data_IF_534512455331
#
_entry.id   IF_534512455331
#
_cell.length_a   1.000
_cell.length_b   1.000
_cell.length_c   1.000
_cell.angle_alpha   90.00
_cell.angle_beta   90.00
_cell.angle_gamma   90.00
#
_symmetry.space_group_name_H-M   'P 1'
#
loop_
_entity.id
_entity.type
_entity.pdbx_description
1 polymer ?
#
# COMPACT_ATOMS: atom_id res chain seq x y z
N UNK A 1 -11.77 -7.03 3.31
CA UNK A 1 -10.94 -5.45 3.53
C UNK A 1 -12.27 -4.61 2.47
N UNK A 2 -12.53 -3.53 2.77
CA UNK A 2 -12.81 -2.78 2.13
C UNK A 2 -12.02 -1.17 1.66
N UNK A 3 -12.05 -0.91 0.38
CA UNK A 3 -11.36 0.02 -0.45
C UNK A 3 -11.69 1.47 0.04
N UNK A 4 -10.48 1.96 0.71
CA UNK A 4 -10.52 3.23 1.07
C UNK A 4 -11.47 4.53 0.57
N UNK A 5 -11.12 4.01 -1.21
CA UNK A 5 -11.56 4.96 -2.01
C UNK A 5 -13.24 4.52 -2.73
N UNK A 6 -13.60 3.63 -2.58
CA UNK A 6 -14.42 3.05 -3.15
C UNK A 6 -15.33 2.42 -2.45
N UNK A 7 -15.09 1.65 -1.19
CA UNK A 7 -15.88 1.32 -0.34
C UNK A 7 -16.10 -0.13 -0.95
N UNK A 8 -15.68 -0.92 -1.95
CA UNK A 8 -15.88 -1.90 -2.15
C UNK A 8 -15.30 -3.12 -1.87
N UNK A 9 -14.98 -4.51 -2.16
CA UNK A 9 -14.59 -5.77 -2.06
C UNK A 9 -12.79 -5.74 -2.32
N UNK A 10 -12.11 -6.07 -1.32
CA UNK A 10 -10.85 -5.75 -2.27
C UNK A 10 -10.09 -7.25 -2.06
N UNK A 11 -9.37 -8.05 -2.68
CA UNK A 11 -8.80 -9.25 -2.78
C UNK A 11 -7.52 -8.91 -2.38
N UNK A 12 -6.76 -10.44 -1.70
CA UNK A 12 -5.65 -10.43 -1.41
C UNK A 12 -4.73 -10.92 -2.41
N UNK A 13 -3.81 -10.53 -3.19
CA UNK A 13 -3.34 -11.20 -4.49
C UNK A 13 -1.66 -10.42 -4.32
N UNK A 14 -0.81 -11.15 -5.27
CA UNK A 14 0.33 -11.44 -5.37
C UNK A 14 0.99 -10.73 -6.41
N UNK A 15 1.85 -8.96 -6.09
CA UNK A 15 2.20 -8.41 -7.36
C UNK A 15 3.55 -8.20 -7.52
N UNK A 16 3.97 -8.87 -8.71
CA UNK A 16 5.61 -8.92 -9.72
C UNK A 16 5.81 -7.51 -10.13
N UNK A 17 7.18 -7.46 -8.97
CA UNK A 17 7.84 -6.05 -9.89
C UNK A 17 9.25 -6.66 -10.48
N UNK A 18 10.03 -6.05 -11.20
CA UNK A 18 11.15 -6.01 -11.64
C UNK A 18 12.17 -7.42 -11.52
N UNK A 19 12.16 -7.21 -10.24
CA UNK A 19 13.20 -7.87 -8.76
C UNK A 19 12.93 -8.44 -7.63
N UNK A 20 11.58 -8.49 -7.39
CA UNK A 20 10.74 -8.43 -6.38
C UNK A 20 9.46 -8.74 -6.78
N UNK A 21 8.68 -8.79 -5.39
CA UNK A 21 7.30 -9.32 -5.06
C UNK A 21 6.81 -9.07 -4.00
N UNK A 22 5.30 -8.47 -4.08
CA UNK A 22 5.09 -8.42 -2.59
C UNK A 22 4.15 -8.69 -2.47
N UNK A 23 3.15 -9.15 -1.27
CA UNK A 23 1.42 -9.60 -1.36
C UNK A 23 0.83 -8.15 -0.98
N UNK A 24 -0.57 -7.80 -1.26
CA UNK A 24 -1.18 -6.63 -1.31
C UNK A 24 -2.76 -6.89 -1.13
N UNK A 25 -3.38 -5.68 -1.17
CA UNK A 25 -5.07 -6.13 -1.04
C UNK A 25 -5.57 -4.91 -2.81
N UNK A 26 -5.40 -5.57 -3.66
CA UNK A 26 -6.20 -5.08 -5.01
C UNK A 26 -7.86 -4.84 -4.55
N UNK A 27 -8.56 -3.56 -4.62
CA UNK A 27 -10.32 -3.26 -5.05
C UNK A 27 -10.51 -3.45 -6.46
N UNK A 28 -11.01 -4.59 -6.52
CA UNK A 28 -11.84 -5.28 -7.77
C UNK A 28 -12.42 -4.21 -7.90
N UNK A 29 -12.97 -3.14 -8.07
CA UNK A 29 -13.84 -2.01 -8.87
C UNK A 29 -12.73 -0.89 -9.37
N UNK A 30 -12.40 -0.11 -8.75
CA UNK A 30 -11.19 0.86 -8.89
C UNK A 30 -9.55 0.40 -8.92
N UNK A 31 -9.28 -0.44 -8.50
CA UNK A 31 -8.03 -0.86 -8.48
C UNK A 31 -6.73 -0.14 -7.71
N UNK A 32 -7.62 0.38 -6.60
CA UNK A 32 -6.68 0.89 -5.52
C UNK A 32 -5.55 -0.28 -5.00
N UNK A 33 -4.68 -0.22 -4.60
CA UNK A 33 -3.98 -1.19 -3.78
C UNK A 33 -3.40 -0.80 -2.66
N UNK A 34 -3.30 -1.72 -1.87
CA UNK A 34 -2.93 -1.10 -0.11
C UNK A 34 -1.90 -2.52 0.22
N UNK A 35 -0.81 -2.66 0.48
CA UNK A 35 -0.09 -3.22 1.32
C UNK A 35 0.58 -2.52 2.58
N UNK A 36 1.14 -3.37 3.53
CA UNK A 36 1.55 -3.10 4.66
C UNK A 36 2.36 -2.04 4.88
N UNK A 37 3.60 -1.68 3.75
CA UNK A 37 4.38 -0.62 3.80
C UNK A 37 3.41 0.84 3.23
N UNK A 38 2.53 0.70 2.24
CA UNK A 38 1.76 1.79 2.14
C UNK A 38 0.73 2.30 3.28
N UNK A 39 0.10 0.86 4.30
CA UNK A 39 -0.60 1.67 4.96
C UNK A 39 0.27 2.40 6.63
N UNK A 40 1.24 1.83 6.52
CA UNK A 40 2.45 2.38 7.68
C UNK A 40 2.88 4.07 7.25
N UNK A 41 3.12 3.96 5.64
CA UNK A 41 3.74 5.40 5.35
C UNK A 41 2.16 6.42 5.07
N UNK A 42 0.99 5.65 5.13
CA UNK A 42 -0.33 6.63 5.23
C UNK A 42 -0.36 7.28 6.99
N UNK A 43 0.31 6.07 7.53
CA UNK A 43 -0.01 6.69 8.75
C UNK A 43 1.27 8.02 9.71
N UNK A 44 2.34 7.39 8.86
CA UNK A 44 2.93 8.24 9.18
C UNK A 44 3.08 9.64 8.71
N UNK A 45 2.19 9.78 7.62
CA UNK A 45 1.61 10.96 7.03
C UNK A 45 0.89 11.87 7.75
N UNK A 46 -0.38 11.12 8.18
CA UNK A 46 -1.32 10.87 9.51
C UNK A 46 -0.75 11.98 10.33
N UNK A 47 0.20 11.45 10.99
CA UNK A 47 1.15 11.40 12.52
C UNK A 47 2.21 12.89 12.00
N UNK A 48 1.44 13.58 10.72
CA UNK A 48 2.73 14.75 10.31
C UNK A 48 4.05 14.17 10.09
N UNK A 49 4.60 12.99 10.20
CA UNK A 49 6.22 12.22 10.69
C UNK A 49 6.29 12.19 9.00
N UNK A 50 6.74 12.93 8.01
CA UNK A 50 6.91 12.78 6.97
C UNK A 50 8.45 12.15 6.59
N UNK A 51 8.66 10.83 6.21
CA UNK A 51 9.58 10.01 6.21
C UNK A 51 10.17 10.25 5.61
N UNK A 52 11.85 10.69 6.07
CA UNK A 52 12.91 11.31 5.82
C UNK A 52 13.20 9.89 4.86
N UNK A 53 13.07 10.15 3.45
CA UNK A 53 13.42 8.76 2.32
C UNK A 53 14.40 8.81 2.11
N UNK A 54 15.61 9.71 2.85
CA UNK A 54 16.87 9.60 2.28
C UNK A 54 17.40 8.55 2.67
N UNK A 55 16.98 8.13 4.28
CA UNK A 55 17.83 7.11 5.23
C UNK A 55 18.01 5.35 4.81
N UNK A 56 16.98 5.38 4.01
CA UNK A 56 16.51 3.98 3.47
C UNK A 56 17.43 3.09 2.47
N UNK A 57 18.39 3.47 2.10
CA UNK A 57 19.66 3.29 1.31
C UNK A 57 21.13 2.69 2.18
N UNK A 58 20.77 1.87 2.85
CA UNK A 58 22.30 1.05 3.52
C UNK A 58 21.72 -0.64 3.67
#
# INVERSE_FOLDING_TARGET
MKCLRCNSVMIYDKFYGLCEYFWGWKCVICGEIVDQVILENRELIRMGQVPNTRNRKR
#
